data_IF_168023485045
#
_entry.id   IF_168023485045
#
_cell.length_a   1.000
_cell.length_b   1.000
_cell.length_c   1.000
_cell.angle_alpha   90.00
_cell.angle_beta   90.00
_cell.angle_gamma   90.00
#
_symmetry.space_group_name_H-M   'P 1'
#
loop_
_entity.id
_entity.type
_entity.pdbx_description
1 polymer ?
#
# COMPACT_ATOMS: atom_id res chain seq x y z
N UNK A 1 -16.71 -2.11 6.83
CA UNK A 1 -16.38 -1.49 5.25
C UNK A 1 -15.67 -3.32 4.25
N UNK A 2 -16.36 -3.69 3.21
CA UNK A 2 -15.61 -4.57 2.63
C UNK A 2 -14.28 -3.99 1.39
N UNK A 3 -13.02 -4.50 2.26
CA UNK A 3 -11.58 -4.40 1.54
C UNK A 3 -11.86 -5.10 0.16
N UNK A 4 -12.10 -3.94 -1.14
CA UNK A 4 -11.97 -4.37 -2.45
C UNK A 4 -10.01 -4.85 -2.40
N UNK A 5 -10.13 -6.62 -2.80
CA UNK A 5 -9.08 -7.01 -3.06
C UNK A 5 -8.80 -7.84 -4.57
N UNK A 6 -7.76 -7.82 -5.28
CA UNK A 6 -7.35 -8.08 -5.99
C UNK A 6 -6.17 -8.35 -6.23
N UNK A 7 -6.25 -9.10 -7.87
CA UNK A 7 -4.54 -9.41 -8.25
C UNK A 7 -4.20 -8.94 -9.56
N UNK A 8 -3.18 -7.79 -9.88
CA UNK A 8 -3.12 -7.00 -11.07
C UNK A 8 -2.36 -8.23 -11.92
N UNK A 9 -1.84 -8.13 -13.10
CA UNK A 9 -1.18 -9.00 -14.16
C UNK A 9 0.39 -8.63 -13.70
N UNK A 10 0.43 -8.33 -12.92
CA UNK A 10 1.84 -7.92 -12.53
C UNK A 10 2.46 -8.92 -11.08
N UNK A 11 1.05 -9.70 -11.12
CA UNK A 11 1.65 -10.46 -9.22
C UNK A 11 1.67 -9.67 -8.03
N UNK A 12 0.63 -8.34 -7.99
CA UNK A 12 0.53 -7.85 -7.25
C UNK A 12 -1.23 -7.45 -6.57
N UNK A 13 -1.15 -8.25 -5.06
CA UNK A 13 -2.11 -8.39 -4.17
C UNK A 13 -2.58 -6.52 -3.83
N UNK A 14 -3.69 -5.79 -4.32
CA UNK A 14 -3.87 -4.61 -4.44
C UNK A 14 -4.98 -5.39 -3.45
N UNK A 15 -5.22 -4.16 -1.92
CA UNK A 15 -6.06 -3.98 -1.24
C UNK A 15 -6.58 -2.79 -0.98
N UNK A 16 -7.58 -2.38 -1.45
CA UNK A 16 -7.79 -0.94 -1.46
C UNK A 16 -8.64 -0.52 -0.13
N UNK A 17 -8.67 0.58 0.62
CA UNK A 17 -8.82 0.60 1.83
C UNK A 17 -9.13 2.18 1.90
N UNK A 18 -10.78 2.38 2.22
CA UNK A 18 -11.30 3.58 2.50
C UNK A 18 -11.53 3.71 3.93
N UNK A 19 -10.97 5.30 4.69
CA UNK A 19 -10.77 5.99 5.65
C UNK A 19 -11.76 7.30 6.10
N UNK A 20 -12.87 7.60 6.70
CA UNK A 20 -13.23 7.84 6.83
C UNK A 20 -12.92 9.00 8.14
N UNK A 21 -12.39 10.03 7.99
CA UNK A 21 -11.68 10.61 8.93
C UNK A 21 -12.55 12.39 9.31
N UNK A 22 -12.24 12.86 10.21
CA UNK A 22 -13.06 14.12 10.40
C UNK A 22 -11.36 15.25 9.76
N UNK A 23 -12.91 16.17 9.12
CA UNK A 23 -12.21 17.37 8.67
C UNK A 23 -11.65 17.87 10.20
N UNK A 24 -12.08 18.53 10.87
CA UNK A 24 -10.99 18.76 11.94
C UNK A 24 -10.99 17.74 13.08
N UNK A 25 -9.86 17.52 13.64
CA UNK A 25 -9.48 16.41 14.88
C UNK A 25 -10.26 16.97 16.08
N UNK A 26 -10.44 18.52 16.17
CA UNK A 26 -10.64 19.19 17.73
C UNK A 26 -12.47 18.56 17.23
N UNK A 27 -12.83 18.81 16.26
CA UNK A 27 -14.43 18.36 16.24
C UNK A 27 -14.31 17.69 15.40
N UNK A 28 -14.01 15.98 16.21
CA UNK A 28 -14.73 14.41 15.67
C UNK A 28 -15.82 14.27 14.81
N UNK A 29 -16.71 15.05 15.78
CA UNK A 29 -18.25 14.62 15.04
C UNK A 29 -18.79 15.71 14.31
N UNK A 30 -17.82 16.16 13.33
CA UNK A 30 -18.55 17.16 12.12
C UNK A 30 -17.82 16.44 10.77
N UNK A 31 -17.49 17.24 10.17
CA UNK A 31 -17.62 16.98 8.58
C UNK A 31 -16.66 16.05 8.50
N UNK A 32 -16.68 15.38 7.75
CA UNK A 32 -15.82 13.68 7.24
C UNK A 32 -15.52 13.94 5.82
N UNK A 33 -14.06 13.70 5.71
CA UNK A 33 -13.51 13.43 4.77
C UNK A 33 -13.18 11.77 4.49
N UNK A 34 -13.46 11.55 3.14
CA UNK A 34 -12.62 9.81 2.74
C UNK A 34 -11.43 10.12 2.30
N UNK A 35 -10.57 9.35 3.13
CA UNK A 35 -9.16 8.79 2.49
C UNK A 35 -9.21 7.88 1.59
N UNK A 36 -8.63 7.57 0.52
CA UNK A 36 -8.25 6.29 0.02
C UNK A 36 -7.04 6.29 -0.41
N UNK A 37 -6.89 4.91 0.19
CA UNK A 37 -5.48 4.27 0.31
C UNK A 37 -5.24 2.41 -0.14
N UNK A 38 -4.29 2.33 -1.13
CA UNK A 38 -4.56 1.03 -1.60
C UNK A 38 -2.80 0.46 -1.06
N UNK A 39 -2.76 -0.90 -0.18
CA UNK A 39 -2.01 -1.58 -0.10
C UNK A 39 -1.27 -2.35 -1.77
N UNK A 40 -0.63 -2.58 -1.50
CA UNK A 40 0.18 -3.67 -2.68
C UNK A 40 1.15 -4.50 -2.08
N UNK A 41 0.71 -5.53 -1.86
CA UNK A 41 1.67 -6.62 -1.63
C UNK A 41 2.16 -7.27 -2.60
N UNK A 42 3.24 -7.82 -3.14
CA UNK A 42 3.86 -8.49 -3.97
C UNK A 42 3.47 -9.82 -4.05
N UNK A 43 3.15 -10.83 -4.77
CA UNK A 43 2.68 -12.31 -4.23
C UNK A 43 3.80 -13.21 -3.99
N UNK A 44 4.78 -13.04 -4.96
CA UNK A 44 6.15 -13.81 -5.07
C UNK A 44 7.07 -13.53 -3.27
N UNK A 45 6.75 -12.34 -2.74
CA UNK A 45 7.24 -12.19 -1.40
C UNK A 45 6.51 -12.89 -0.27
N UNK A 46 5.24 -12.83 -0.45
CA UNK A 46 4.25 -13.53 0.53
C UNK A 46 3.16 -13.96 0.12
N UNK A 47 3.23 -15.23 -0.02
CA UNK A 47 2.02 -16.15 -0.52
C UNK A 47 1.26 -16.57 0.56
N UNK A 48 1.34 -16.20 1.89
CA UNK A 48 0.37 -16.78 3.01
C UNK A 48 -0.12 -15.63 3.42
N UNK A 49 -1.33 -14.92 4.41
CA UNK A 49 -1.73 -13.99 5.58
C UNK A 49 -0.48 -14.08 6.11
N UNK A 50 0.08 -14.94 6.87
CA UNK A 50 1.28 -14.86 8.05
C UNK A 50 2.12 -14.39 7.33
N UNK A 51 2.49 -14.19 6.38
CA UNK A 51 4.01 -14.13 5.73
C UNK A 51 3.64 -12.52 5.47
N UNK A 52 2.74 -12.30 4.84
CA UNK A 52 1.89 -11.09 4.98
C UNK A 52 2.28 -10.23 6.10
N UNK A 53 1.58 -10.46 7.28
CA UNK A 53 1.88 -9.87 8.15
C UNK A 53 2.97 -8.91 9.14
N UNK A 54 4.26 -10.37 8.76
CA UNK A 54 5.69 -10.20 8.81
C UNK A 54 5.97 -9.15 7.97
N UNK A 55 5.75 -8.71 7.04
CA UNK A 55 6.56 -7.89 6.19
C UNK A 55 5.83 -6.33 6.47
N UNK A 56 7.28 -5.29 6.53
CA UNK A 56 7.13 -4.14 7.15
C UNK A 56 6.46 -3.47 5.77
N UNK A 57 5.50 -2.28 6.64
CA UNK A 57 4.63 -1.65 5.85
C UNK A 57 6.06 -0.54 5.23
N UNK A 58 5.92 0.39 3.73
CA UNK A 58 6.88 1.17 3.27
C UNK A 58 5.09 2.20 2.82
N UNK A 59 5.29 3.47 3.52
CA UNK A 59 4.43 4.36 3.27
C UNK A 59 5.03 5.13 1.98
N UNK A 60 4.16 4.95 0.85
CA UNK A 60 4.57 6.00 0.13
C UNK A 60 3.36 6.93 -0.36
N UNK A 61 3.97 8.44 -0.05
CA UNK A 61 2.98 9.51 -0.74
C UNK A 61 3.16 10.04 -1.77
N UNK A 62 3.17 10.32 -2.57
CA UNK A 62 3.56 10.81 -3.73
C UNK A 62 3.46 12.37 -3.73
N UNK A 63 4.90 13.07 -3.80
CA UNK A 63 4.98 14.72 -3.49
C UNK A 63 4.01 15.35 -4.42
N UNK A 64 4.19 16.61 -4.18
CA UNK A 64 2.93 18.07 -4.77
C UNK A 64 1.75 17.52 -4.56
N UNK A 65 0.85 18.83 -3.97
CA UNK A 65 -0.10 19.35 -3.83
C UNK A 65 -1.42 18.22 -5.17
N UNK A 66 -2.33 17.37 -4.68
CA UNK A 66 -3.24 17.39 -5.81
C UNK A 66 -2.89 16.28 -7.28
N UNK A 67 -1.80 15.61 -6.65
CA UNK A 67 -1.64 14.36 -7.71
C UNK A 67 -2.18 13.06 -7.09
N UNK A 68 -2.62 12.37 -7.97
CA UNK A 68 -2.52 10.84 -7.71
C UNK A 68 -1.73 9.82 -7.88
N UNK A 69 -1.51 9.16 -6.76
CA UNK A 69 -0.46 7.84 -6.73
C UNK A 69 -1.36 7.08 -7.70
N UNK A 70 -0.60 6.94 -8.81
CA UNK A 70 -0.72 5.70 -10.27
C UNK A 70 -0.43 4.12 -9.61
N UNK A 71 -1.21 3.39 -10.48
CA UNK A 71 -1.08 1.93 -9.67
C UNK A 71 0.23 1.87 -10.33
N UNK A 72 0.84 1.20 -9.34
CA UNK A 72 2.50 0.57 -9.62
C UNK A 72 2.26 -0.88 -9.71
N UNK A 73 2.98 -1.06 -11.37
CA UNK A 73 2.91 -2.39 -11.60
C UNK A 73 4.58 -3.31 -10.71
N UNK A 74 4.91 -4.31 -11.17
CA UNK A 74 6.29 -4.59 -10.32
C UNK A 74 7.12 -4.43 -10.81
N UNK A 75 7.34 -3.16 -11.92
CA UNK A 75 8.31 -2.39 -12.19
C UNK A 75 8.17 -0.76 -11.37
N UNK A 76 9.78 -0.35 -11.04
CA UNK A 76 9.63 0.81 -10.58
C UNK A 76 9.23 0.82 -9.09
N UNK A 77 9.00 1.94 -8.08
CA UNK A 77 8.97 1.90 -6.83
C UNK A 77 8.83 0.79 -5.67
N UNK A 78 7.70 0.22 -6.87
CA UNK A 78 7.57 -1.17 -6.07
C UNK A 78 8.31 -2.36 -5.89
N UNK A 79 8.84 -2.31 -6.97
CA UNK A 79 9.47 -3.46 -8.00
C UNK A 79 10.80 -3.33 -6.98
N UNK A 80 11.39 -1.84 -7.26
CA UNK A 80 12.94 -1.51 -6.40
C UNK A 80 12.63 -1.83 -4.79
N UNK A 81 11.93 -1.34 -3.93
CA UNK A 81 11.82 -1.89 -2.52
C UNK A 81 11.63 -3.24 -2.46
N UNK A 82 11.27 -3.75 -3.24
CA UNK A 82 11.25 -5.51 -3.37
C UNK A 82 12.43 -5.69 -3.66
N UNK A 83 13.45 -5.63 -4.39
CA UNK A 83 14.72 -5.68 -5.08
C UNK A 83 15.61 -5.65 -3.61
N UNK A 84 15.18 -4.29 -2.95
CA UNK A 84 16.24 -3.52 -1.70
C UNK A 84 16.14 -4.67 -0.62
N UNK A 85 14.96 -5.49 -0.35
CA UNK A 85 15.25 -6.25 0.35
C UNK A 85 15.31 -7.41 0.37
N UNK A 86 14.78 -7.66 -1.04
CA UNK A 86 16.08 -9.42 -1.27
C UNK A 86 17.13 -8.97 -1.71
N UNK A 87 18.17 -7.96 -2.26
CA UNK A 87 19.28 -7.99 -1.70
C UNK A 87 20.05 -7.91 -0.58
N UNK A 88 19.31 -7.04 0.51
CA UNK A 88 20.04 -6.99 1.91
C UNK A 88 19.62 -8.21 2.89
N UNK A 89 19.02 -9.47 2.41
CA UNK A 89 19.42 -10.83 3.04
C UNK A 89 20.27 -11.67 2.51
N UNK A 90 20.82 -11.25 1.50
CA UNK A 90 21.81 -12.19 1.02
C UNK A 90 23.53 -11.16 0.90
N UNK A 91 23.79 -10.38 2.35
CA UNK A 91 25.41 -10.53 2.68
C UNK A 91 25.07 -10.77 4.25
N UNK A 92 25.90 -11.60 4.52
CA UNK A 92 26.56 -12.14 5.95
C UNK A 92 25.24 -13.00 6.77
#
# INVERSE_FOLDING_TARGET
MALETYVNSGGIKVIERFFDLPLDYAKPDGRKIRVFARNLVPTEKAKTPEEEAKLPYLLYLQGGPGFEVELKGSGGFAGEVGSYKSSRECTT
#
